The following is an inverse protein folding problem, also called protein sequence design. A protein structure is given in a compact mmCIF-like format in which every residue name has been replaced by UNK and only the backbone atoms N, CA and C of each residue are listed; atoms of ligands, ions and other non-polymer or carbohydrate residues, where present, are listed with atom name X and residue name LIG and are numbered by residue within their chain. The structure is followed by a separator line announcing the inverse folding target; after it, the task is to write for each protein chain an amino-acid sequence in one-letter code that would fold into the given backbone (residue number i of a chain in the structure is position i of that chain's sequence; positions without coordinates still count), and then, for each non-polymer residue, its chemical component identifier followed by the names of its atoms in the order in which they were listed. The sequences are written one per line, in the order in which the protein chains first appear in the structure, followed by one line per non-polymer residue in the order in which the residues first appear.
data_IF_299803370762
#
_entry.id   IF_299803370762
#
_cell.length_a   1.000
_cell.length_b   1.000
_cell.length_c   1.000
_cell.angle_alpha   90.00
_cell.angle_beta   90.00
_cell.angle_gamma   90.00
#
_symmetry.space_group_name_H-M   'P 1'
#
loop_
_entity.id
_entity.type
_entity.pdbx_description
1 polymer ?
#
# COMPACT_ATOMS: atom_id res chain seq x y z
N UNK A 1 -10.73 -18.87 -0.94
CA UNK A 1 -9.18 -19.22 0.10
C UNK A 1 -10.10 -18.81 1.41
N UNK A 2 -9.90 -19.47 2.61
CA UNK A 2 -10.67 -19.24 4.15
C UNK A 2 -9.97 -18.14 4.61
N UNK A 3 -10.54 -17.49 5.20
CA UNK A 3 -10.09 -15.77 6.11
C UNK A 3 -11.43 -14.88 5.78
N UNK A 4 -10.85 -14.07 6.42
CA UNK A 4 -11.88 -12.90 6.46
C UNK A 4 -10.90 -11.36 6.19
N UNK A 5 -11.32 -10.64 5.55
CA UNK A 5 -10.73 -9.38 5.41
C UNK A 5 -10.14 -8.55 6.80
N UNK A 6 -8.86 -8.15 6.51
CA UNK A 6 -8.26 -7.75 7.72
C UNK A 6 -9.49 -6.42 8.21
N UNK A 7 -9.57 -5.99 7.26
CA UNK A 7 -10.58 -4.27 7.53
C UNK A 7 -11.89 -4.72 8.41
N UNK A 8 -12.46 -6.42 8.21
CA UNK A 8 -13.42 -6.62 8.95
C UNK A 8 -13.57 -6.37 10.78
N UNK A 9 -14.44 -5.82 11.04
CA UNK A 9 -14.86 -5.18 12.32
C UNK A 9 -14.05 -6.58 13.54
N UNK A 10 -13.33 -5.85 14.47
CA UNK A 10 -12.73 -6.66 15.41
C UNK A 10 -12.08 -5.89 16.74
N UNK A 11 -12.48 -6.56 17.80
CA UNK A 11 -12.25 -6.01 18.95
C UNK A 11 -10.65 -5.12 19.06
N UNK A 12 -10.77 -3.91 19.58
CA UNK A 12 -9.41 -3.36 19.59
C UNK A 12 -8.59 -4.01 19.98
N UNK A 13 -8.54 -4.85 21.32
CA UNK A 13 -7.50 -5.56 21.85
C UNK A 13 -6.98 -6.48 21.17
N UNK A 14 -7.39 -6.74 19.38
CA UNK A 14 -7.07 -7.85 18.60
C UNK A 14 -6.19 -7.19 17.17
N UNK A 15 -6.29 -5.42 17.38
CA UNK A 15 -5.82 -4.69 16.62
C UNK A 15 -3.98 -4.83 16.41
N UNK A 16 -3.50 -5.21 17.41
CA UNK A 16 -1.68 -5.05 17.41
C UNK A 16 -1.97 -6.69 16.47
N UNK A 17 -2.20 -7.48 17.01
CA UNK A 17 -2.36 -9.03 16.04
C UNK A 17 -2.51 -9.38 14.85
N UNK A 18 -3.61 -8.42 14.40
CA UNK A 18 -3.92 -7.98 12.68
C UNK A 18 -2.72 -7.12 12.24
N UNK A 19 -1.76 -6.25 12.88
CA UNK A 19 -1.05 -5.18 12.16
C UNK A 19 0.67 -6.05 12.42
N UNK A 20 0.22 -7.17 12.72
CA UNK A 20 1.26 -8.33 13.21
C UNK A 20 1.78 -8.92 11.97
N UNK A 21 0.04 -9.42 11.91
CA UNK A 21 -0.19 -10.22 10.07
C UNK A 21 0.17 -9.45 9.29
N UNK A 22 -0.52 -8.13 9.07
CA UNK A 22 -0.15 -7.44 7.92
C UNK A 22 1.39 -7.26 7.37
N UNK A 23 2.35 -7.02 8.80
CA UNK A 23 3.91 -6.70 8.43
C UNK A 23 4.31 -7.94 8.13
N UNK A 24 3.61 -9.35 8.65
CA UNK A 24 4.26 -10.35 8.03
C UNK A 24 4.32 -10.32 6.53
N UNK A 25 2.70 -10.69 6.18
CA UNK A 25 2.44 -10.67 5.20
C UNK A 25 3.38 -10.07 3.82
N UNK A 26 3.18 -8.46 4.04
CA UNK A 26 3.90 -7.71 3.57
C UNK A 26 5.49 -8.05 3.27
N UNK A 27 6.32 -8.67 3.91
CA UNK A 27 7.31 -8.81 4.22
C UNK A 27 7.13 -10.32 3.63
N UNK A 28 6.32 -11.15 3.76
CA UNK A 28 6.50 -12.50 2.70
C UNK A 28 6.32 -12.39 1.03
N UNK A 29 5.60 -11.07 1.11
CA UNK A 29 5.70 -10.73 -0.70
C UNK A 29 6.69 -10.44 -1.25
N UNK A 30 7.31 -9.62 -0.33
CA UNK A 30 8.50 -7.92 -0.89
C UNK A 30 10.03 -8.93 -0.82
N UNK A 31 9.70 -10.67 0.02
CA UNK A 31 10.94 -11.75 -0.25
C UNK A 31 10.95 -12.53 -1.38
N UNK A 32 9.39 -12.45 -1.88
CA UNK A 32 9.68 -13.06 -3.25
C UNK A 32 10.91 -13.37 -4.46
N UNK A 33 10.95 -13.73 -4.82
CA UNK A 33 12.07 -13.99 -6.33
C UNK A 33 11.14 -13.35 -7.29
N UNK A 34 12.13 -12.25 -7.80
CA UNK A 34 11.40 -11.35 -9.03
C UNK A 34 11.98 -11.52 -10.43
N UNK A 35 12.67 -12.21 -10.42
CA UNK A 35 13.94 -12.98 -11.33
C UNK A 35 12.93 -13.12 -12.70
N UNK A 36 11.84 -13.86 -12.45
CA UNK A 36 11.03 -14.27 -13.58
C UNK A 36 9.43 -13.88 -13.83
N UNK A 37 9.38 -12.26 -13.32
CA UNK A 37 7.97 -11.37 -12.65
C UNK A 37 8.27 -10.97 -14.05
N UNK A 38 6.88 -10.73 -14.91
CA UNK A 38 7.03 -10.06 -16.63
C UNK A 38 6.37 -9.09 -15.40
N UNK A 39 5.79 -8.88 -14.66
CA UNK A 39 5.40 -7.35 -14.34
C UNK A 39 5.82 -6.29 -13.75
N UNK A 40 6.18 -5.53 -14.49
CA UNK A 40 6.78 -4.03 -13.96
C UNK A 40 5.52 -3.06 -14.26
N UNK A 41 5.93 -2.51 -12.63
CA UNK A 41 4.94 -1.68 -11.86
C UNK A 41 6.01 -0.74 -11.15
N UNK A 42 7.12 -0.47 -11.15
CA UNK A 42 8.22 0.09 -11.23
C UNK A 42 7.65 1.89 -11.47
N UNK A 43 8.32 2.73 -10.74
CA UNK A 43 7.59 4.12 -11.09
C UNK A 43 7.73 4.50 -11.82
N UNK A 44 8.70 5.02 -12.93
CA UNK A 44 8.55 5.00 -14.05
C UNK A 44 7.15 4.77 -14.92
N UNK A 45 6.99 3.12 -14.94
CA UNK A 45 5.88 2.67 -15.57
C UNK A 45 4.45 3.24 -14.82
N UNK A 46 4.74 3.22 -13.51
CA UNK A 46 2.61 3.96 -12.83
C UNK A 46 3.07 4.95 -13.44
N UNK A 47 3.99 6.24 -13.09
CA UNK A 47 4.15 7.72 -13.52
C UNK A 47 3.65 7.96 -14.70
N UNK A 48 3.79 7.17 -16.17
CA UNK A 48 3.84 7.39 -17.25
C UNK A 48 2.09 6.71 -17.96
N UNK A 49 1.21 5.85 -16.66
CA UNK A 49 0.33 5.33 -16.66
C UNK A 49 -0.42 6.39 -15.84
N UNK A 50 -0.42 7.14 -14.88
CA UNK A 50 -0.68 8.60 -14.28
C UNK A 50 -1.21 9.17 -15.17
N UNK A 51 0.22 10.16 -15.45
CA UNK A 51 -0.01 11.20 -16.78
C UNK A 51 -0.61 10.69 -18.36
N UNK A 52 -1.01 9.57 -18.54
CA UNK A 52 -2.06 9.18 -19.19
C UNK A 52 -3.22 9.45 -19.06
N UNK A 53 -3.55 8.94 -17.91
CA UNK A 53 -4.88 9.22 -17.21
C UNK A 53 -5.34 10.63 -16.81
N UNK A 54 -4.62 11.48 -16.52
CA UNK A 54 -4.67 12.86 -16.62
C UNK A 54 -4.57 13.30 -17.72
N UNK A 55 -4.37 12.84 -18.88
CA UNK A 55 -4.47 13.38 -20.58
C UNK A 55 -5.76 13.24 -20.75
N UNK A 56 -6.11 11.77 -20.76
CA UNK A 56 -7.49 10.97 -20.91
C UNK A 56 -8.81 11.76 -20.34
N UNK A 57 -8.32 12.59 -19.11
CA UNK A 57 -9.67 13.33 -18.29
C UNK A 57 -9.87 12.09 -17.29
N UNK A 58 -9.30 10.86 -17.32
CA UNK A 58 -10.40 9.76 -16.17
C UNK A 58 -10.03 9.20 -15.10
N UNK A 59 -9.36 10.30 -14.48
CA UNK A 59 -8.59 10.96 -12.87
C UNK A 59 -10.30 11.02 -12.36
N UNK A 60 -10.21 10.59 -11.09
CA UNK A 60 -11.91 11.13 -10.89
C UNK A 60 -11.33 12.13 -9.53
N UNK A 61 -11.21 13.25 -9.58
CA UNK A 61 -11.00 13.98 -8.60
C UNK A 61 -11.82 14.64 -6.94
N UNK A 62 -13.10 13.81 -7.34
CA UNK A 62 -13.93 13.63 -6.09
C UNK A 62 -13.48 12.71 -5.38
N UNK A 63 -12.64 11.72 -5.88
CA UNK A 63 -12.33 10.76 -5.02
C UNK A 63 -11.00 10.64 -4.35
N UNK A 64 -10.48 11.87 -4.74
CA UNK A 64 -8.91 11.82 -4.06
C UNK A 64 -9.23 11.67 -2.32
N UNK A 65 -8.14 11.86 -1.28
CA UNK A 65 -7.95 11.57 -0.16
C UNK A 65 -8.40 13.18 0.22
N UNK A 66 -8.92 13.20 1.71
CA UNK A 66 -9.07 14.69 2.59
C UNK A 66 -8.60 15.52 2.55
N UNK A 67 -6.99 15.05 2.48
CA UNK A 67 -5.42 16.85 2.43
C UNK A 67 -5.53 16.64 0.67
N UNK A 68 -5.65 16.21 -0.01
CA UNK A 68 -5.87 16.61 -1.54
C UNK A 68 -7.51 17.08 -1.95
N UNK A 69 -8.19 17.01 -1.61
CA UNK A 69 -9.72 17.43 -1.99
C UNK A 69 -9.68 18.62 -2.38
N UNK A 70 -10.38 19.11 -3.44
CA UNK A 70 -10.14 20.46 -4.15
C UNK A 70 -9.08 20.82 -4.87
N UNK A 71 -7.90 19.74 -5.24
CA UNK A 71 -6.99 20.17 -6.22
C UNK A 71 -7.47 19.27 -7.30
N UNK A 72 -6.25 19.86 -8.66
CA UNK A 72 -6.90 19.17 -9.34
C UNK A 72 -5.83 17.99 -9.90
N UNK A 73 -6.10 16.98 -10.75
CA UNK A 73 -5.08 16.23 -10.99
C UNK A 73 -4.02 16.69 -11.93
N UNK A 74 -4.19 17.42 -12.47
CA UNK A 74 -3.22 18.24 -13.25
C UNK A 74 -1.96 18.83 -12.28
N UNK A 75 -2.57 19.14 -10.63
CA UNK A 75 -1.20 19.45 -9.63
C UNK A 75 -0.83 18.69 -9.17
N UNK A 76 -1.70 18.02 -8.99
CA UNK A 76 -1.21 16.67 -8.28
C UNK A 76 -0.12 16.35 -8.88
N UNK A 77 -0.18 15.69 -10.74
CA UNK A 77 0.62 15.49 -11.05
C UNK A 77 1.92 16.53 -11.37
N UNK A 78 2.02 17.50 -11.40
CA UNK A 78 3.10 18.26 -10.89
C UNK A 78 3.96 18.24 -9.55
N UNK A 79 2.97 18.02 -8.52
CA UNK A 79 3.61 17.96 -7.12
C UNK A 79 4.47 16.46 -7.11
N UNK A 80 3.98 15.40 -8.12
CA UNK A 80 4.65 13.84 -7.72
C UNK A 80 5.59 14.52 -8.93
N UNK A 81 5.73 14.92 -9.87
CA UNK A 81 6.69 14.99 -10.73
C UNK A 81 7.99 15.93 -9.92
N UNK A 82 7.86 16.87 -8.79
CA UNK A 82 9.09 17.36 -7.90
C UNK A 82 9.14 16.93 -6.50
N UNK A 83 8.55 15.81 -6.28
CA UNK A 83 8.47 14.88 -5.12
C UNK A 83 9.23 13.77 -5.36
N UNK A 84 9.74 13.48 -6.16
CA UNK A 84 9.96 12.23 -6.96
C UNK A 84 11.12 11.82 -5.83
N UNK A 85 11.30 10.53 -5.38
CA UNK A 85 12.18 9.98 -4.45
C UNK A 85 13.66 10.14 -5.60
N UNK A 86 14.46 9.99 -4.66
CA UNK A 86 15.63 9.83 -5.30
C UNK A 86 16.45 8.52 -5.95
N UNK A 87 15.71 7.56 -4.92
CA UNK A 87 16.09 5.75 -5.38
C UNK A 87 14.32 4.94 -5.25
N UNK A 88 14.85 3.82 -6.18
CA UNK A 88 13.19 3.19 -6.03
C UNK A 88 14.34 1.82 -5.66
N UNK A 89 13.58 0.89 -4.75
CA UNK A 89 13.50 -0.62 -4.41
C UNK A 89 12.80 -1.48 -5.49
N UNK A 90 13.41 -2.52 -5.61
CA UNK A 90 12.58 -3.45 -6.73
C UNK A 90 12.43 -4.43 -5.52
N UNK A 91 11.19 -4.99 -4.97
CA UNK A 91 9.92 -6.17 -5.10
C UNK A 91 9.42 -6.97 -5.67
N UNK A 92 8.80 -7.75 -5.23
CA UNK A 92 7.13 -8.12 -5.64
C UNK A 92 6.39 -7.11 -4.54
N UNK A 93 5.40 -6.75 -5.06
CA UNK A 93 4.40 -6.03 -4.60
C UNK A 93 2.89 -6.68 -4.71
N UNK A 94 1.93 -6.34 -3.90
CA UNK A 94 0.57 -6.47 -4.41
C UNK A 94 0.44 -4.79 -5.06
N UNK A 95 0.77 -4.29 -5.00
CA UNK A 95 0.11 -2.73 -5.58
C UNK A 95 -0.61 -2.23 -5.19
N UNK A 96 -1.61 -2.82 -4.32
CA UNK A 96 -2.68 -2.60 -3.27
C UNK A 96 -2.76 -3.14 -1.96
N UNK A 97 -2.28 -2.92 -1.50
CA UNK A 97 -2.37 -3.49 -0.26
C UNK A 97 -2.71 -3.03 0.98
N UNK A 98 -3.99 -2.73 0.70
CA UNK A 98 -4.69 -2.46 1.96
C UNK A 98 -5.36 -3.21 2.49
N UNK A 99 -6.25 -3.00 3.75
CA UNK A 99 -6.81 -3.88 4.73
C UNK A 99 -8.01 -4.79 4.04
N UNK A 100 -9.11 -4.39 2.78
CA UNK A 100 -9.80 -5.31 2.75
C UNK A 100 -9.31 -6.29 1.21
N UNK A 101 -8.11 -6.18 1.19
CA UNK A 101 -7.33 -6.64 0.44
C UNK A 101 -6.74 -8.36 0.99
N UNK A 102 -6.42 -8.11 1.64
CA UNK A 102 -5.59 -9.17 2.42
C UNK A 102 -6.75 -9.68 3.32
N UNK A 103 -6.85 -11.67 3.24
CA UNK A 103 -7.24 -12.05 3.64
C UNK A 103 -6.89 -12.71 5.32
N UNK A 104 -7.09 -12.70 6.18
CA UNK A 104 -6.68 -13.18 7.58
C UNK A 104 -7.55 -14.31 8.25
N UNK A 105 -6.85 -15.56 8.92
CA UNK A 105 -7.12 -16.69 9.68
C UNK A 105 -6.22 -16.60 11.02
N UNK A 106 -7.52 -16.86 12.13
CA UNK A 106 -6.25 -17.09 13.57
C UNK A 106 -5.51 -18.30 13.09
N UNK A 107 -4.10 -17.63 13.52
CA UNK A 107 -2.83 -18.22 13.73
C UNK A 107 -2.97 -20.20 14.80
N UNK A 108 -4.30 -20.27 16.12
CA UNK A 108 -4.55 -21.11 17.06
C UNK A 108 -3.92 -20.49 17.94
N UNK A 109 -3.04 -19.32 18.31
CA UNK A 109 -1.91 -18.84 19.17
C UNK A 109 -3.47 -17.24 19.93
N UNK A 110 -3.72 -17.54 19.44
CA UNK A 110 -4.49 -15.86 19.77
C UNK A 110 -4.12 -14.27 18.72
N UNK A 111 -3.73 -15.09 17.90
CA UNK A 111 -3.28 -13.92 17.21
C UNK A 111 -3.53 -14.13 15.52
N UNK A 112 -3.44 -13.68 14.45
CA UNK A 112 -3.51 -14.01 13.01
C UNK A 112 -2.23 -14.30 11.87
N UNK A 113 -2.85 -15.01 10.75
CA UNK A 113 -1.68 -14.78 9.59
C UNK A 113 -2.42 -14.70 8.35
N UNK A 114 -2.04 -14.36 7.79
CA UNK A 114 -2.18 -14.21 5.93
C UNK A 114 -2.84 -15.30 5.27
N UNK A 115 -3.61 -15.64 5.05
CA UNK A 115 -4.09 -16.30 4.18
C UNK A 115 -3.97 -16.54 3.03
N UNK A 116 -4.51 -15.09 2.22
CA UNK A 116 -4.74 -15.26 0.72
C UNK A 116 -4.94 -13.38 0.67
N UNK A 117 -4.49 -13.07 -0.56
CA UNK A 117 -4.55 -11.54 -1.02
C UNK A 117 -5.81 -11.36 -2.13
N UNK A 118 -6.22 -10.77 -2.40
CA UNK A 118 -7.73 -10.35 -3.25
C UNK A 118 -7.02 -9.15 -4.23
N UNK A 119 -7.80 -8.88 -5.30
CA UNK A 119 -7.74 -7.97 -6.23
C UNK A 119 -6.10 -7.56 -6.33
N UNK A 120 -5.90 -8.59 -7.18
CA UNK A 120 -4.27 -8.84 -7.52
C UNK A 120 -3.67 -8.08 -8.63
N UNK A 121 -4.56 -6.79 -9.27
CA UNK A 121 -4.23 -6.49 -10.80
C UNK A 121 -3.44 -5.89 -10.86
N UNK A 122 -2.77 -5.13 -9.86
CA UNK A 122 -1.53 -4.14 -9.72
C UNK A 122 -0.35 -4.82 -9.11
N UNK A 123 -0.66 -6.47 -8.85
CA UNK A 123 0.75 -6.94 -8.23
C UNK A 123 1.71 -7.01 -9.46
N UNK A 124 3.39 -6.67 -8.99
CA UNK A 124 4.15 -7.01 -9.41
C UNK A 124 5.71 -6.57 -9.19
N UNK A 125 6.50 -6.22 -9.71
CA UNK A 125 7.82 -5.46 -8.72
C UNK A 125 7.44 -3.79 -9.58
N UNK A 126 7.73 -3.56 -8.03
CA UNK A 126 7.88 -2.35 -7.45
C UNK A 126 8.41 -1.79 -6.25
N UNK A 127 8.59 -0.27 -5.96
CA UNK A 127 9.42 0.17 -4.55
C UNK A 127 8.40 -0.90 -3.64
N UNK A 128 8.79 -1.32 -2.16
CA UNK A 128 8.26 -1.65 -1.18
C UNK A 128 7.19 -0.51 -0.65
N UNK A 129 7.41 0.60 -1.07
CA UNK A 129 6.86 1.80 -0.25
C UNK A 129 5.50 2.20 -0.84
N UNK A 130 5.47 1.04 -2.38
CA UNK A 130 3.92 0.86 -2.97
C UNK A 130 2.96 0.41 -1.59
N UNK A 131 3.10 -0.49 -1.62
CA UNK A 131 1.88 -1.44 -0.34
C UNK A 131 2.43 -1.01 0.96
N UNK A 132 3.49 -0.04 1.66
CA UNK A 132 3.90 0.19 3.05
C UNK A 132 2.81 1.60 3.27
N UNK A 133 2.84 2.32 1.78
CA UNK A 133 2.33 3.56 1.72
C UNK A 133 0.88 3.54 2.07
N UNK A 134 0.25 2.36 0.94
CA UNK A 134 -1.21 2.09 1.31
C UNK A 134 -1.50 1.59 2.07
N UNK A 135 -0.96 0.23 2.91
CA UNK A 135 -1.21 -0.28 4.14
C UNK A 135 -1.15 0.93 5.84
N UNK A 136 -0.36 1.82 4.85
CA UNK A 136 -0.33 2.68 6.57
C UNK A 136 -1.63 3.45 6.87
N UNK A 137 -2.31 3.88 5.07
CA UNK A 137 -3.55 4.68 5.09
C UNK A 137 -4.77 3.76 5.67
N UNK A 138 -4.52 2.48 5.09
CA UNK A 138 -5.50 1.91 5.25
C UNK A 138 -5.57 1.07 7.06
N UNK A 139 -4.41 1.22 7.87
CA UNK A 139 -4.63 0.92 8.66
C UNK A 139 -4.75 2.04 9.55
N UNK A 140 -4.70 3.53 9.15
CA UNK A 140 -5.04 4.75 10.28
C UNK A 140 -6.63 4.90 10.14
N UNK A 141 -6.96 4.38 9.12
CA UNK A 141 -8.15 4.07 8.49
C UNK A 141 -9.20 3.46 9.21
N UNK A 142 -8.82 2.21 9.72
CA UNK A 142 -9.56 0.96 9.98
C UNK A 142 -9.08 0.79 11.41
N UNK A 143 -8.31 1.24 11.88
CA UNK A 143 -7.79 0.71 13.15
C UNK A 143 -7.30 1.61 14.22
N UNK A 144 -6.84 3.06 13.32
CA UNK A 144 -6.31 4.07 13.91
C UNK A 144 -5.20 4.40 13.72
N UNK A 145 -4.71 5.66 13.59
CA UNK A 145 -3.44 6.81 13.23
C UNK A 145 -2.68 5.65 14.11
N UNK A 146 -2.14 5.40 15.20
CA UNK A 146 -1.78 5.31 16.53
C UNK A 146 -1.21 3.93 16.22
N UNK A 147 -1.80 2.67 15.38
CA UNK A 147 -1.40 1.79 14.68
C UNK A 147 0.09 1.94 13.55
N UNK A 148 0.06 2.98 13.00
CA UNK A 148 0.47 3.37 11.76
C UNK A 148 2.37 3.10 12.38
N UNK A 149 2.88 3.94 13.44
CA UNK A 149 3.99 3.35 14.23
C UNK A 149 4.32 1.22 14.11
N UNK A 150 3.47 1.13 14.87
CA UNK A 150 4.15 -0.52 15.11
C UNK A 150 3.69 -1.10 13.52
N UNK A 151 3.02 -1.29 12.71
CA UNK A 151 2.99 -1.75 11.61
C UNK A 151 3.97 -1.85 10.62
N UNK A 152 5.08 -0.06 11.36
CA UNK A 152 6.43 -0.14 10.18
C UNK A 152 7.71 -0.63 11.27
N UNK A 153 7.68 -0.90 12.14
CA UNK A 153 8.55 -1.35 13.24
C UNK A 153 8.28 -3.06 13.48
N UNK A 154 7.48 -3.82 13.00
CA UNK A 154 6.68 -5.27 12.46
C UNK A 154 7.32 -5.24 11.11
N UNK A 155 7.61 -4.39 10.43
CA UNK A 155 7.76 -4.56 9.32
C UNK A 155 9.24 -4.51 9.03
N UNK A 156 9.78 -3.71 9.87
CA UNK A 156 11.36 -3.83 10.39
C UNK A 156 11.94 -2.49 9.69
N UNK A 157 11.61 -1.70 9.38
CA UNK A 157 11.85 -0.69 9.67
C UNK A 157 11.97 -0.05 10.55
N UNK A 158 13.99 0.50 10.59
CA UNK A 158 14.55 1.08 11.27
C UNK A 158 14.44 2.79 11.34
N UNK A 159 13.53 3.10 10.26
CA UNK A 159 13.62 4.72 9.76
C UNK A 159 12.55 4.48 8.60
N UNK A 160 11.36 5.35 9.00
CA UNK A 160 10.46 5.41 7.73
C UNK A 160 11.16 6.44 6.93
N UNK A 161 11.11 6.69 5.45
CA UNK A 161 11.27 7.26 4.88
C UNK A 161 10.09 8.04 4.09
N UNK A 162 9.69 9.06 4.80
CA UNK A 162 8.66 9.62 5.25
C UNK A 162 8.12 10.78 3.43
N UNK A 163 9.42 10.89 3.04
CA UNK A 163 9.32 11.29 1.37
C UNK A 163 8.34 9.96 0.44
N UNK A 164 9.00 9.13 0.47
CA UNK A 164 8.69 7.54 -0.14
C UNK A 164 7.20 7.28 0.21
N UNK A 165 6.63 7.77 1.37
CA UNK A 165 5.63 7.40 1.88
C UNK A 165 4.51 8.27 1.27
N UNK A 166 4.72 9.84 1.49
CA UNK A 166 4.14 10.60 0.99
C UNK A 166 3.54 10.57 -0.52
N UNK A 167 4.80 9.70 -1.09
CA UNK A 167 5.05 10.32 -2.67
C UNK A 167 4.17 9.07 -3.20
N UNK A 168 4.04 7.97 -2.45
CA UNK A 168 3.45 6.63 -3.28
C UNK A 168 2.24 6.63 -2.79
N UNK A 169 1.29 7.61 -1.55
CA UNK A 169 0.18 7.79 -1.55
C UNK A 169 -0.33 8.90 -2.48
N UNK A 170 0.39 9.81 -2.86
CA UNK A 170 0.21 10.70 -3.95
C UNK A 170 0.35 10.03 -5.23
N UNK A 171 0.61 9.10 -5.48
CA UNK A 171 1.15 8.37 -7.09
C UNK A 171 -0.23 7.50 -7.01
N UNK A 172 -1.10 6.95 -5.86
CA UNK A 172 -2.15 6.10 -5.59
C UNK A 172 -3.19 7.48 -6.36
N UNK A 173 -3.36 8.41 -5.82
CA UNK A 173 -4.61 9.03 -6.31
C UNK A 173 -4.96 9.51 -7.98
N UNK A 174 -4.36 8.63 -8.26
CA UNK A 174 -4.11 8.66 -10.24
C UNK A 174 -4.85 7.36 -10.81
N UNK A 175 -5.26 6.51 -9.22
CA UNK A 175 -5.88 4.79 -9.88
C UNK A 175 -6.72 4.82 -9.11
#
# INVERSE_FOLDING_TARGET
MPGREASAPRPADQHGAVVAALAAGMRLLHATNISACPFDHSRSVRVAAAEERVRAGVVRESDFDAVRQGRSAKDLLAELAATTPPSEQRSFTHGDYCLPNVLLVEDGTGGFRVSGFVDCANAGIADPYQDLALCARSVAHNLGAEWVPALFARYGLERVDEQKLAYYQLLDEFF
#
